data_IF_305401988520
#
_entry.id   IF_305401988520
#
_cell.length_a   1.000
_cell.length_b   1.000
_cell.length_c   1.000
_cell.angle_alpha   90.00
_cell.angle_beta   90.00
_cell.angle_gamma   90.00
#
_symmetry.space_group_name_H-M   'P 1'
#
loop_
_entity.id
_entity.type
_entity.pdbx_description
1 polymer ?
#
# COMPACT_ATOMS: atom_id res chain seq x y z
N UNK A 1 1.32 16.10 18.86
CA UNK A 1 1.82 15.90 17.50
C UNK A 1 0.62 15.56 15.98
N UNK A 2 0.48 16.67 15.80
CA UNK A 2 -0.54 16.45 14.60
C UNK A 2 0.37 15.98 13.12
N UNK A 3 -0.27 15.28 12.36
CA UNK A 3 0.71 14.46 11.60
C UNK A 3 1.28 13.83 11.49
N UNK A 4 1.99 13.21 12.30
CA UNK A 4 2.96 12.00 12.71
C UNK A 4 3.05 11.12 11.59
N UNK A 5 1.51 10.24 11.44
CA UNK A 5 1.25 9.61 10.74
C UNK A 5 1.40 9.38 9.12
N UNK A 6 1.02 11.15 8.40
CA UNK A 6 1.84 11.60 6.97
C UNK A 6 3.23 11.24 7.00
N UNK A 7 3.85 12.00 7.83
CA UNK A 7 5.62 11.72 7.98
C UNK A 7 6.04 10.37 8.23
N UNK A 8 5.37 9.33 8.74
CA UNK A 8 5.66 7.93 8.33
C UNK A 8 5.46 7.41 7.43
N UNK A 9 4.58 7.85 6.70
CA UNK A 9 3.90 7.00 5.42
C UNK A 9 4.35 7.62 4.35
N UNK A 10 5.25 8.86 4.31
CA UNK A 10 5.45 9.74 3.29
C UNK A 10 7.49 9.19 3.52
N UNK A 11 7.77 8.81 4.36
CA UNK A 11 8.72 7.53 4.74
C UNK A 11 9.02 6.75 4.48
N UNK A 12 8.18 6.06 4.58
CA UNK A 12 7.35 4.83 3.68
C UNK A 12 7.97 4.62 2.59
N UNK A 13 7.37 5.91 1.97
CA UNK A 13 7.41 5.58 0.55
C UNK A 13 8.63 6.27 -0.22
N UNK A 14 9.62 6.75 0.32
CA UNK A 14 10.84 7.62 -0.15
C UNK A 14 11.48 6.07 0.23
N UNK A 15 11.88 5.86 1.36
CA UNK A 15 12.78 4.79 2.16
C UNK A 15 12.48 3.44 0.93
N UNK A 16 11.15 2.94 0.68
CA UNK A 16 10.97 2.01 -0.07
C UNK A 16 11.74 2.05 -1.47
N UNK A 17 11.05 3.05 -1.72
CA UNK A 17 11.35 3.48 -3.04
C UNK A 17 12.76 4.24 -4.08
N UNK A 18 13.55 4.28 -2.70
CA UNK A 18 15.17 4.29 -2.64
C UNK A 18 15.59 2.79 -2.69
N UNK A 19 15.32 1.63 -2.15
CA UNK A 19 15.81 0.73 -1.43
C UNK A 19 15.18 -0.32 -2.92
N UNK A 20 14.39 0.08 -3.40
CA UNK A 20 13.97 -0.79 -5.04
C UNK A 20 15.02 -0.07 -5.81
N UNK A 21 15.48 1.05 -6.17
CA UNK A 21 16.21 1.79 -6.80
C UNK A 21 17.45 1.05 -6.46
N UNK A 22 18.26 0.84 -5.40
CA UNK A 22 19.63 0.53 -5.12
C UNK A 22 19.72 -1.06 -5.23
N UNK A 23 18.40 -1.59 -5.24
CA UNK A 23 18.17 -3.54 -5.14
C UNK A 23 18.24 -3.25 -7.06
N UNK A 24 17.81 -2.88 -7.73
CA UNK A 24 17.35 -2.69 -9.22
C UNK A 24 18.92 -2.64 -9.90
N UNK A 25 19.98 -1.80 -9.18
CA UNK A 25 21.34 -1.43 -10.00
C UNK A 25 21.88 -2.97 -9.61
N UNK A 26 21.75 -3.60 -8.22
CA UNK A 26 22.55 -4.94 -8.16
C UNK A 26 21.75 -5.71 -9.24
N UNK A 27 21.11 -5.71 -9.53
CA UNK A 27 19.96 -6.67 -10.42
C UNK A 27 20.09 -7.11 -11.93
N UNK A 28 20.81 -5.51 -12.27
CA UNK A 28 21.10 -5.27 -13.87
C UNK A 28 22.23 -6.13 -14.17
N UNK A 29 22.79 -6.54 -13.49
CA UNK A 29 24.12 -7.98 -14.01
C UNK A 29 23.31 -9.30 -13.92
N UNK A 30 22.42 -10.04 -13.35
CA UNK A 30 21.78 -11.46 -13.57
C UNK A 30 20.19 -11.47 -13.89
N UNK A 31 20.33 -11.78 -15.58
CA UNK A 31 18.66 -11.86 -15.83
C UNK A 31 18.25 -13.47 -15.18
N UNK A 32 17.01 -13.27 -15.23
CA UNK A 32 16.10 -14.09 -14.98
C UNK A 32 16.07 -14.44 -13.54
N UNK A 33 14.94 -13.43 -13.27
CA UNK A 33 13.81 -13.83 -12.13
C UNK A 33 12.31 -13.09 -12.88
N UNK A 34 11.35 -13.38 -12.57
CA UNK A 34 9.97 -12.61 -13.35
C UNK A 34 9.54 -13.24 -14.22
N UNK A 35 8.94 -14.37 -14.82
CA UNK A 35 8.34 -15.37 -15.60
C UNK A 35 7.75 -16.63 -14.67
N UNK A 36 6.75 -15.77 -13.82
CA UNK A 36 5.42 -16.69 -13.17
C UNK A 36 4.42 -16.37 -12.74
N UNK A 37 3.90 -15.52 -12.97
CA UNK A 37 2.91 -14.45 -11.81
C UNK A 37 1.92 -13.73 -12.96
N UNK A 38 1.67 -13.99 -14.33
CA UNK A 38 0.59 -13.42 -14.89
C UNK A 38 -0.01 -14.38 -15.05
N UNK A 39 -0.70 -14.86 -13.61
CA UNK A 39 -1.99 -15.65 -13.41
C UNK A 39 -3.48 -14.59 -14.05
N UNK A 40 -4.25 -14.69 -14.76
CA UNK A 40 -5.43 -14.20 -15.18
C UNK A 40 -6.12 -14.31 -13.95
N UNK A 41 -6.08 -12.60 -13.51
CA UNK A 41 -6.96 -12.40 -11.91
C UNK A 41 -8.03 -11.59 -12.48
N UNK A 42 -9.17 -11.98 -11.99
CA UNK A 42 -10.39 -11.29 -11.83
C UNK A 42 -10.27 -9.66 -11.26
N UNK A 43 -11.15 -8.82 -11.25
CA UNK A 43 -11.04 -8.17 -10.70
C UNK A 43 -11.17 -7.93 -9.19
N UNK A 44 -12.13 -8.86 -8.73
CA UNK A 44 -12.52 -9.59 -7.31
C UNK A 44 -11.00 -10.01 -7.00
N UNK A 45 -10.13 -11.03 -7.84
CA UNK A 45 -8.80 -11.18 -7.39
C UNK A 45 -8.07 -10.45 -6.91
N UNK A 46 -8.01 -9.58 -7.45
CA UNK A 46 -7.22 -8.13 -7.43
C UNK A 46 -8.24 -7.33 -6.19
N UNK A 47 -9.08 -7.24 -6.18
CA UNK A 47 -9.66 -6.40 -4.64
C UNK A 47 -9.02 -7.13 -3.60
N UNK A 48 -9.61 -8.87 -2.94
CA UNK A 48 -9.37 -9.52 -2.29
C UNK A 48 -8.12 -10.00 -2.24
N UNK A 49 -6.94 -9.49 -2.88
CA UNK A 49 -5.88 -9.36 -2.55
C UNK A 49 -5.21 -7.99 -2.03
N UNK A 50 -5.90 -7.28 -2.35
CA UNK A 50 -5.66 -5.73 -1.76
C UNK A 50 -6.34 -5.65 -0.20
N UNK A 51 -7.26 -6.26 -0.61
CA UNK A 51 -8.18 -5.83 0.58
C UNK A 51 -7.56 -6.59 1.87
N UNK A 52 -7.00 -8.18 2.01
CA UNK A 52 -6.17 -8.94 2.53
C UNK A 52 -5.24 -8.20 2.98
N UNK A 53 -3.88 -7.55 2.51
CA UNK A 53 -3.18 -6.20 2.93
C UNK A 53 -3.78 -4.80 3.83
N UNK A 54 -4.74 -4.65 3.33
CA UNK A 54 -5.05 -3.76 4.13
C UNK A 54 -5.89 -4.11 5.51
N UNK A 55 -6.19 -5.18 5.54
CA UNK A 55 -6.66 -5.82 6.80
C UNK A 55 -5.50 -6.30 7.47
N UNK A 56 -4.91 -6.69 6.86
CA UNK A 56 -3.03 -7.15 7.81
C UNK A 56 -2.85 -5.67 8.39
N UNK A 57 -2.43 -4.70 7.38
CA UNK A 57 -2.45 -3.43 8.19
C UNK A 57 -2.98 -2.79 8.91
N UNK A 58 -4.30 -3.20 9.67
CA UNK A 58 -5.42 -2.73 10.22
C UNK A 58 -4.68 -3.71 11.61
N UNK A 59 -4.53 -5.39 11.44
CA UNK A 59 -4.01 -6.27 12.66
C UNK A 59 -2.59 -6.05 13.09
N UNK A 60 -1.81 -5.05 11.97
CA UNK A 60 -1.06 -4.77 12.62
C UNK A 60 -0.97 -3.27 14.28
N UNK A 61 -1.92 -3.44 14.43
CA UNK A 61 -2.57 -2.88 15.64
C UNK A 61 -2.03 -3.67 16.87
N UNK A 62 -2.04 -4.97 16.53
CA UNK A 62 -1.69 -5.95 17.92
C UNK A 62 -0.13 -5.60 17.92
N UNK A 63 0.71 -5.68 16.77
CA UNK A 63 2.46 -5.51 16.75
C UNK A 63 2.67 -3.84 17.26
N UNK A 64 1.31 -3.21 17.23
CA UNK A 64 1.58 -1.40 17.94
C UNK A 64 2.29 -1.05 16.67
N UNK A 65 1.92 -1.61 15.15
CA UNK A 65 1.74 -0.59 13.92
C UNK A 65 2.89 -1.16 13.50
N UNK A 66 4.02 -1.88 14.03
CA UNK A 66 5.53 -2.54 13.40
C UNK A 66 5.02 -3.33 12.15
N UNK A 67 3.83 -4.08 12.02
CA UNK A 67 3.25 -4.56 11.06
C UNK A 67 3.05 -4.41 9.95
N UNK A 68 2.06 -2.74 10.23
CA UNK A 68 1.45 -2.14 9.34
C UNK A 68 2.49 -1.52 8.59
N UNK A 69 3.90 -0.91 9.38
CA UNK A 69 4.89 0.29 8.24
C UNK A 69 5.91 -0.90 7.99
N UNK A 70 5.93 -2.18 8.28
CA UNK A 70 6.72 -3.14 7.18
C UNK A 70 5.71 -3.95 6.03
N UNK A 71 4.46 -4.12 6.10
CA UNK A 71 3.44 -4.58 4.93
C UNK A 71 3.95 -3.09 4.27
N UNK A 72 3.46 -1.53 4.64
CA UNK A 72 3.68 -0.66 3.66
C UNK A 72 5.18 -0.82 2.69
N UNK A 73 6.05 -0.60 3.84
CA UNK A 73 7.20 -0.77 2.95
C UNK A 73 7.21 -1.91 2.09
N UNK A 74 7.28 -2.80 1.88
CA UNK A 74 6.72 -4.04 1.33
C UNK A 74 6.41 -4.08 0.25
N UNK A 75 5.41 -3.69 0.55
CA UNK A 75 4.45 -3.37 -0.97
C UNK A 75 5.04 -1.61 -1.58
N UNK A 76 5.73 -1.15 -0.87
CA UNK A 76 6.21 0.31 -2.10
C UNK A 76 7.48 -0.19 -2.91
N UNK A 77 7.95 -0.99 -1.99
CA UNK A 77 9.51 -1.76 -2.25
C UNK A 77 9.26 -2.79 -3.82
N UNK A 78 8.42 -3.60 -3.62
CA UNK A 78 8.11 -4.36 -5.11
C UNK A 78 7.14 -3.62 -5.80
N UNK A 79 6.52 -2.43 -5.42
CA UNK A 79 5.88 -1.62 -6.70
C UNK A 79 7.19 -0.94 -7.19
N UNK A 80 8.66 -0.11 -6.40
CA UNK A 80 9.14 0.00 -7.24
C UNK A 80 9.79 -0.40 -7.94
N UNK A 81 10.47 -2.00 -7.59
CA UNK A 81 10.97 -2.97 -8.42
C UNK A 81 10.30 -3.03 -9.49
N UNK A 82 8.86 -3.53 -9.47
CA UNK A 82 7.97 -3.74 -10.86
C UNK A 82 8.12 -2.65 -11.34
N UNK A 83 8.41 -1.88 -11.32
CA UNK A 83 8.24 -0.37 -12.09
C UNK A 83 9.87 -0.06 -13.42
N UNK A 84 10.65 -0.67 -11.84
CA UNK A 84 12.01 -0.66 -12.64
C UNK A 84 12.33 -1.46 -13.69
N UNK A 85 11.59 -2.62 -13.50
CA UNK A 85 12.15 -3.79 -14.40
C UNK A 85 11.57 -3.72 -15.52
N UNK A 86 10.17 -2.96 -15.47
CA UNK A 86 9.63 -2.57 -17.11
C UNK A 86 10.00 -1.38 -17.44
N UNK A 87 10.42 -0.18 -16.65
CA UNK A 87 11.41 0.43 -17.43
C UNK A 87 12.95 0.56 -17.81
N UNK A 88 12.70 -0.76 -18.10
CA UNK A 88 14.39 -1.46 -18.16
C UNK A 88 13.77 -2.26 -19.43
N UNK A 89 13.20 -3.09 -19.42
CA UNK A 89 12.09 -3.90 -20.55
C UNK A 89 11.87 -2.86 -21.83
N UNK A 90 10.96 -1.99 -21.69
CA UNK A 90 10.26 -0.90 -22.28
C UNK A 90 10.70 0.03 -21.93
N UNK A 91 10.44 1.45 -21.94
CA UNK A 91 11.19 2.59 -21.12
C UNK A 91 9.99 2.92 -19.78
N UNK A 92 10.41 3.96 -18.87
CA UNK A 92 9.68 4.60 -17.60
C UNK A 92 8.34 4.72 -17.80
N UNK A 93 8.11 5.93 -19.25
CA UNK A 93 6.69 6.37 -19.58
C UNK A 93 5.74 5.30 -19.48
N UNK A 94 6.24 3.60 -20.19
CA UNK A 94 5.47 2.60 -20.11
C UNK A 94 4.82 2.36 -18.88
N UNK A 95 6.42 2.01 -18.23
CA UNK A 95 6.04 1.85 -16.97
C UNK A 95 5.69 2.08 -16.07
N UNK A 96 5.39 3.15 -16.08
CA UNK A 96 4.86 4.37 -14.79
C UNK A 96 3.29 4.56 -15.40
N UNK A 97 2.69 4.05 -16.63
CA UNK A 97 1.38 4.00 -17.01
C UNK A 97 0.64 2.64 -16.67
N UNK A 98 1.53 1.64 -16.31
CA UNK A 98 0.70 0.41 -15.80
C UNK A 98 0.45 0.67 -14.52
N UNK A 99 0.74 1.73 -14.02
CA UNK A 99 1.08 1.76 -12.20
C UNK A 99 0.05 2.90 -11.37
N UNK A 100 0.31 4.26 -12.15
CA UNK A 100 -0.16 5.32 -11.98
C UNK A 100 -1.39 5.58 -11.14
N UNK A 101 -2.46 5.16 -11.98
CA UNK A 101 -3.81 5.29 -11.47
C UNK A 101 -4.17 4.22 -10.19
N UNK A 102 -3.98 3.28 -10.50
CA UNK A 102 -4.45 2.32 -9.07
C UNK A 102 -3.72 2.28 -8.26
N UNK A 103 -2.06 2.00 -8.69
CA UNK A 103 -1.07 2.56 -7.73
C UNK A 103 -1.00 3.10 -5.91
N UNK A 104 -1.83 4.60 -6.55
CA UNK A 104 -1.90 5.57 -6.10
C UNK A 104 -2.89 5.35 -4.74
N UNK A 105 -4.10 4.67 -5.56
CA UNK A 105 -4.87 4.46 -4.99
C UNK A 105 -5.23 3.82 -3.95
N UNK A 106 -4.26 2.49 -4.19
CA UNK A 106 -4.15 1.52 -2.77
C UNK A 106 -3.28 2.19 -2.22
N UNK A 107 -2.30 2.38 -2.33
CA UNK A 107 -1.09 3.57 -0.97
C UNK A 107 -1.99 4.41 -0.72
N UNK A 108 -3.16 5.16 -1.12
CA UNK A 108 -3.96 6.12 -0.32
C UNK A 108 -4.94 5.48 1.07
N UNK A 109 -5.35 3.91 0.39
CA UNK A 109 -6.35 2.94 1.38
C UNK A 109 -5.69 2.51 2.45
N UNK A 110 -3.94 2.07 2.02
CA UNK A 110 -2.99 1.82 3.01
C UNK A 110 -2.81 2.72 4.03
N UNK A 111 -2.55 4.08 3.30
CA UNK A 111 -2.66 5.36 4.55
C UNK A 111 -3.94 5.33 5.22
N UNK A 112 -4.84 4.96 5.18
CA UNK A 112 -6.15 5.19 5.86
C UNK A 112 -5.91 3.80 7.02
N UNK A 113 -5.63 2.70 6.39
CA UNK A 113 -5.52 1.49 7.24
C UNK A 113 -4.35 1.83 8.41
N UNK A 114 -3.04 2.05 8.21
CA UNK A 114 -2.01 2.63 9.37
C UNK A 114 -3.01 4.06 10.26
N UNK A 115 -3.30 4.99 9.72
CA UNK A 115 -4.02 6.36 10.02
C UNK A 115 -5.04 5.28 11.57
N UNK A 116 -5.80 4.31 10.64
CA UNK A 116 -6.70 3.35 11.96
C UNK A 116 -5.69 2.84 13.37
N UNK A 117 -4.55 2.55 12.61
CA UNK A 117 -3.40 1.80 13.70
C UNK A 117 -3.05 2.70 14.57
N UNK A 118 -2.69 3.79 14.35
CA UNK A 118 -1.93 5.58 15.22
C UNK A 118 -3.41 5.88 15.82
N UNK A 119 -4.64 5.63 15.22
CA UNK A 119 -5.61 5.96 16.08
C UNK A 119 -5.55 5.55 17.19
N UNK A 120 -6.29 3.87 16.79
CA UNK A 120 -6.29 2.94 18.07
C UNK A 120 -5.23 2.96 19.25
N UNK A 121 -3.85 3.15 18.81
CA UNK A 121 -2.48 3.10 18.98
C UNK A 121 -2.92 4.37 20.44
N UNK A 122 -2.76 5.40 19.98
CA UNK A 122 -3.10 6.82 20.66
C UNK A 122 -4.02 7.15 21.74
N UNK A 123 -5.31 6.00 21.71
CA UNK A 123 -6.65 5.89 22.00
C UNK A 123 -6.11 4.98 23.34
N UNK A 124 -5.33 3.80 22.97
CA UNK A 124 -4.70 2.97 24.29
C UNK A 124 -3.97 3.73 24.96
N UNK A 125 -2.89 4.32 24.45
CA UNK A 125 -1.85 4.93 25.65
C UNK A 125 -2.55 6.20 26.31
N UNK A 126 -3.30 7.40 25.94
CA UNK A 126 -3.99 8.08 26.43
C UNK A 126 -4.84 8.05 27.61
N UNK A 127 -5.62 7.13 27.78
CA UNK A 127 -6.60 6.92 28.33
C UNK A 127 -7.43 7.67 28.99
N UNK A 128 -7.31 8.97 28.11
CA UNK A 128 -8.08 10.34 28.66
C UNK A 128 -9.04 10.71 27.34
N UNK A 129 -10.61 10.07 27.17
CA UNK A 129 -11.48 10.89 27.46
C UNK A 129 -13.19 10.40 26.58
N UNK A 130 -14.07 11.14 26.84
CA UNK A 130 -15.79 10.94 26.96
C UNK A 130 -15.78 10.81 25.78
N UNK A 131 -15.25 10.69 24.36
CA UNK A 131 -15.51 10.96 23.14
C UNK A 131 -15.10 9.64 22.60
N UNK A 132 -15.41 8.48 23.21
CA UNK A 132 -14.97 7.56 22.54
C UNK A 132 -15.91 6.97 21.04
N UNK A 133 -17.65 7.88 21.01
CA UNK A 133 -18.47 7.55 19.51
C UNK A 133 -17.64 8.36 18.69
N UNK A 134 -16.66 9.84 18.43
CA UNK A 134 -16.01 10.34 17.49
C UNK A 134 -14.92 9.47 16.82
N UNK A 135 -14.43 8.89 18.09
CA UNK A 135 -12.69 7.76 17.74
C UNK A 135 -13.60 6.99 16.73
N UNK A 136 -14.66 5.51 17.04
CA UNK A 136 -15.25 5.06 16.65
C UNK A 136 -15.65 5.26 15.21
N UNK A 137 -16.49 6.22 15.33
CA UNK A 137 -16.86 6.86 13.39
C UNK A 137 -15.90 7.79 12.81
N UNK A 138 -14.87 7.92 13.45
CA UNK A 138 -13.25 8.06 12.18
C UNK A 138 -12.99 6.62 11.66
N UNK A 139 -12.96 5.69 12.57
CA UNK A 139 -12.14 4.67 12.41
C UNK A 139 -13.65 3.92 11.16
N UNK A 140 -14.56 3.41 11.57
CA UNK A 140 -15.27 3.01 10.41
C UNK A 140 -15.40 4.09 8.57
N UNK A 141 -15.55 5.50 9.45
CA UNK A 141 -15.33 6.15 7.60
C UNK A 141 -13.73 5.70 7.07
N UNK A 142 -12.89 5.64 8.13
CA UNK A 142 -11.74 5.23 7.01
C UNK A 142 -11.46 4.08 6.31
N UNK A 143 -12.04 3.12 7.67
CA UNK A 143 -12.41 1.83 6.99
C UNK A 143 -13.23 1.66 5.44
N UNK A 144 -14.18 2.03 5.49
CA UNK A 144 -15.37 2.63 4.58
C UNK A 144 -14.65 2.76 3.20
N UNK A 145 -13.91 4.10 3.74
CA UNK A 145 -13.24 4.51 2.51
C UNK A 145 -12.32 4.02 1.55
N UNK A 146 -11.02 2.79 2.77
CA UNK A 146 -10.20 2.54 2.38
C UNK A 146 -10.63 1.35 1.25
N UNK A 147 -12.31 0.48 1.65
CA UNK A 147 -12.35 -0.44 1.00
C UNK A 147 -12.83 0.03 -0.23
N UNK A 148 -13.84 1.13 -0.68
CA UNK A 148 -14.23 1.79 -1.93
C UNK A 148 -13.12 2.11 -2.58
N UNK A 149 -12.06 2.78 -1.80
CA UNK A 149 -11.11 2.82 -2.46
C UNK A 149 -10.20 1.62 -3.34
N UNK A 150 -10.15 0.59 -2.58
CA UNK A 150 -9.46 -0.63 -2.72
C UNK A 150 -10.48 -1.35 -4.50
N UNK A 151 -11.89 -1.28 -4.17
CA UNK A 151 -12.58 -1.23 -5.22
C UNK A 151 -12.35 -0.68 -6.96
N UNK A 152 -12.02 0.73 -6.63
CA UNK A 152 -11.80 1.66 -7.48
C UNK A 152 -10.26 1.26 -8.06
N UNK A 153 -9.42 0.86 -7.46
CA UNK A 153 -8.13 0.68 -7.62
C UNK A 153 -7.89 -0.92 -8.41
N UNK A 154 -8.62 -2.01 -7.80
CA UNK A 154 -8.90 -3.00 -8.30
C UNK A 154 -9.07 -3.08 -10.15
N UNK A 155 -10.64 -2.16 -9.87
CA UNK A 155 -11.14 -1.63 -11.24
C UNK A 155 -10.14 -1.24 -12.11
N UNK A 156 -9.59 -0.10 -11.46
CA UNK A 156 -8.71 0.57 -12.81
C UNK A 156 -7.57 -0.53 -13.21
N UNK A 157 -7.33 -1.35 -12.28
CA UNK A 157 -5.92 -2.07 -12.57
C UNK A 157 -6.38 -3.01 -13.93
N UNK A 158 -7.24 -3.68 -13.59
CA UNK A 158 -7.76 -4.81 -14.52
C UNK A 158 -7.80 -3.95 -16.02
N UNK A 159 -8.43 -2.65 -15.90
CA UNK A 159 -8.93 -2.01 -17.09
C UNK A 159 -7.49 -1.36 -17.97
N UNK A 160 -6.05 -1.55 -17.15
CA UNK A 160 -4.86 -1.13 -17.55
C UNK A 160 -3.96 -2.00 -17.71
N UNK A 161 -4.43 -3.28 -17.61
CA UNK A 161 -3.76 -4.73 -17.67
C UNK A 161 -4.83 -5.73 -18.16
N UNK A 162 -5.77 -5.38 -18.92
CA UNK A 162 -6.29 -6.39 -19.22
C UNK A 162 -5.69 -7.26 -19.97
N UNK A 163 -6.03 -8.77 -19.67
CA UNK A 163 -5.13 -10.44 -19.96
C UNK A 163 -5.06 -10.16 -21.49
#
# INVERSE_FOLDING_TARGET
MKNIDVYIFLFLILFGGASAYFMSLDFSEKDNIINNTLNYRSTFDIFMNNLYVFLLIIAGTLTLGVTSVFIIYLNVLNLGLFILFEAQKTNMIVALKYIVFHGLIELYAFYLGLSIVITLFKYVINRKSSKSTKIVRSIVMKFCIGIVLLGFAAFIEYLTNPA
#
